data_IF_563603311234
#
_entry.id   IF_563603311234
#
_cell.length_a   1.000
_cell.length_b   1.000
_cell.length_c   1.000
_cell.angle_alpha   90.00
_cell.angle_beta   90.00
_cell.angle_gamma   90.00
#
_symmetry.space_group_name_H-M   'P 1'
#
loop_
_entity.id
_entity.type
_entity.pdbx_description
1 polymer ?
#
# COMPACT_ATOMS: atom_id res chain seq x y z
N UNK A 1 10.57 0.67 -7.49
CA UNK A 1 10.25 1.85 -8.54
C UNK A 1 8.86 1.94 -8.83
N UNK A 2 8.41 0.50 -8.68
CA UNK A 2 6.36 0.65 -8.95
C UNK A 2 6.19 1.61 -7.47
N UNK A 3 6.56 1.11 -6.61
CA UNK A 3 6.59 1.89 -5.40
C UNK A 3 6.37 3.71 -5.43
N UNK A 4 7.45 3.58 -6.00
CA UNK A 4 7.08 5.67 -6.83
C UNK A 4 6.28 5.79 -7.50
N UNK A 5 5.82 5.07 -8.82
CA UNK A 5 4.74 5.50 -9.64
C UNK A 5 3.47 5.34 -9.06
N UNK A 6 3.29 4.12 -8.09
CA UNK A 6 1.68 4.08 -7.09
C UNK A 6 2.29 5.39 -6.56
N UNK A 7 2.61 5.98 -5.73
CA UNK A 7 2.55 6.94 -4.77
C UNK A 7 2.38 8.45 -6.04
N UNK A 8 3.02 8.87 -6.84
CA UNK A 8 3.29 9.47 -7.82
C UNK A 8 1.50 9.73 -8.49
N UNK A 9 1.12 8.67 -8.73
CA UNK A 9 -0.39 8.46 -9.29
C UNK A 9 -1.30 9.05 -8.86
N UNK A 10 -0.93 8.12 -7.18
CA UNK A 10 -2.60 8.79 -6.08
C UNK A 10 -1.85 10.01 -5.93
N UNK A 11 -0.31 10.73 -5.66
CA UNK A 11 -0.69 12.30 -5.57
C UNK A 11 -1.21 12.90 -6.81
N UNK A 12 -1.37 13.00 -7.52
CA UNK A 12 -1.41 13.34 -9.10
C UNK A 12 -3.45 13.26 -8.98
N UNK A 13 -4.01 12.20 -8.79
CA UNK A 13 -5.23 11.90 -8.45
C UNK A 13 -6.05 12.66 -7.37
N UNK A 14 -5.36 12.85 -5.96
CA UNK A 14 -5.55 13.69 -4.77
C UNK A 14 -5.82 14.83 -5.40
N UNK A 15 -4.47 15.81 -6.01
CA UNK A 15 -4.51 17.05 -6.05
C UNK A 15 -5.02 17.34 -7.42
N UNK A 16 -5.80 16.62 -8.11
CA UNK A 16 -6.71 16.72 -9.44
C UNK A 16 -8.45 16.45 -8.66
N UNK A 17 -8.47 16.13 -7.44
CA UNK A 17 -9.69 15.94 -6.60
C UNK A 17 -10.72 17.03 -6.61
N UNK A 18 -12.37 17.21 -7.44
CA UNK A 18 -12.54 18.66 -7.51
C UNK A 18 -13.63 17.96 -6.27
N UNK A 19 -14.45 19.10 -5.51
CA UNK A 19 -15.75 18.97 -4.83
C UNK A 19 -16.65 18.59 -6.22
N UNK A 20 -17.93 17.20 -5.39
CA UNK A 20 -19.24 17.23 -6.51
C UNK A 20 -19.61 18.61 -6.69
N UNK A 21 -20.04 18.74 -8.43
CA UNK A 21 -20.98 19.88 -8.38
C UNK A 21 -19.87 20.34 -9.33
N UNK A 22 -18.27 20.48 -9.16
CA UNK A 22 -17.67 20.82 -10.16
C UNK A 22 -16.48 20.18 -11.08
N UNK A 23 -16.49 20.79 -12.28
CA UNK A 23 -15.88 20.20 -12.87
C UNK A 23 -14.58 19.64 -13.03
N UNK A 24 -14.03 18.50 -13.22
CA UNK A 24 -12.71 17.58 -12.83
C UNK A 24 -11.69 18.32 -14.11
N UNK A 25 -10.77 18.70 -13.51
CA UNK A 25 -9.74 19.64 -14.26
C UNK A 25 -8.98 18.87 -15.38
N UNK A 26 -8.89 17.25 -14.99
CA UNK A 26 -8.42 16.66 -16.24
C UNK A 26 -10.17 15.40 -16.53
N UNK A 27 -9.76 15.46 -18.00
CA UNK A 27 -10.50 14.72 -18.63
C UNK A 27 -10.99 13.38 -18.30
N UNK A 28 -12.50 13.06 -18.73
CA UNK A 28 -12.60 11.46 -18.00
C UNK A 28 -11.70 10.19 -18.70
N UNK A 29 -11.14 10.71 -20.47
CA UNK A 29 -9.90 9.86 -20.86
C UNK A 29 -9.20 9.87 -19.90
N UNK A 30 -8.35 10.79 -19.67
CA UNK A 30 -7.28 11.03 -18.50
C UNK A 30 -7.13 10.38 -17.26
N UNK A 31 -8.47 10.93 -16.52
CA UNK A 31 -8.53 9.97 -15.11
C UNK A 31 -8.62 8.20 -15.92
N UNK A 32 -9.05 7.79 -16.45
CA UNK A 32 -9.56 6.18 -16.66
C UNK A 32 -8.08 5.67 -17.24
N UNK A 33 -6.88 6.80 -17.78
CA UNK A 33 -5.71 6.16 -18.22
C UNK A 33 -4.93 6.23 -16.92
N UNK A 34 -4.96 6.97 -15.85
CA UNK A 34 -4.49 7.06 -14.49
C UNK A 34 -4.66 5.77 -13.20
N UNK A 35 -6.16 5.28 -13.37
CA UNK A 35 -6.64 3.88 -13.14
C UNK A 35 -6.45 3.17 -13.74
N UNK A 36 -6.59 3.14 -15.20
CA UNK A 36 -5.57 2.05 -15.77
C UNK A 36 -4.06 1.25 -15.24
N UNK A 37 -3.37 2.16 -15.25
CA UNK A 37 -1.97 2.52 -15.19
C UNK A 37 -1.84 1.83 -13.78
N UNK A 38 -2.40 2.55 -12.68
CA UNK A 38 -2.66 1.96 -11.15
C UNK A 38 -2.80 0.81 -11.22
N UNK A 39 -3.95 0.01 -11.93
CA UNK A 39 -4.48 -1.27 -11.78
C UNK A 39 -2.90 -2.21 -11.99
N UNK A 40 -2.40 -2.29 -13.86
CA UNK A 40 -1.11 -2.47 -13.87
C UNK A 40 -0.10 -2.61 -12.86
N UNK A 41 0.45 -1.17 -12.50
CA UNK A 41 1.37 -0.91 -10.97
C UNK A 41 0.87 -1.90 -10.30
N UNK A 42 -0.46 -2.18 -9.21
CA UNK A 42 -0.84 -2.57 -8.08
C UNK A 42 -0.62 -4.10 -8.67
N UNK A 43 -1.12 -4.96 -9.35
CA UNK A 43 -1.20 -6.20 -10.25
C UNK A 43 0.71 -6.78 -10.11
N UNK A 44 1.48 -6.19 -10.39
CA UNK A 44 2.61 -6.27 -10.52
C UNK A 44 3.77 -6.17 -9.26
N UNK A 45 3.15 -5.25 -8.37
CA UNK A 45 3.41 -4.97 -6.82
C UNK A 45 3.46 -6.57 -6.05
N UNK A 46 1.71 -6.78 -6.45
CA UNK A 46 0.96 -8.06 -5.78
C UNK A 46 2.02 -8.99 -6.40
N UNK A 47 2.19 -9.22 -7.14
CA UNK A 47 3.31 -10.21 -8.23
C UNK A 47 4.48 -10.43 -7.29
N UNK A 48 4.93 -9.09 -7.03
CA UNK A 48 6.55 -9.40 -6.84
C UNK A 48 6.33 -9.70 -5.17
N UNK A 49 5.36 -9.18 -4.69
CA UNK A 49 5.25 -9.44 -2.73
C UNK A 49 4.89 -10.62 -2.75
N UNK A 50 4.01 -11.96 -3.60
CA UNK A 50 3.41 -12.93 -3.35
C UNK A 50 4.96 -13.85 -3.69
N UNK A 51 5.93 -13.78 -4.77
CA UNK A 51 7.04 -14.43 -4.82
C UNK A 51 7.95 -14.23 -4.07
N UNK A 52 8.27 -12.80 -3.01
CA UNK A 52 8.60 -12.84 -1.92
C UNK A 52 8.31 -13.26 -0.88
N UNK A 53 7.16 -13.97 -0.44
CA UNK A 53 6.64 -14.14 0.41
C UNK A 53 6.20 -13.47 1.57
N UNK A 54 6.29 -11.84 1.04
CA UNK A 54 5.92 -11.21 2.30
C UNK A 54 4.03 -10.95 2.31
N UNK A 55 3.83 -11.07 1.38
CA UNK A 55 1.87 -10.91 1.11
C UNK A 55 1.36 -12.17 1.84
N UNK A 56 1.80 -13.15 2.20
CA UNK A 56 1.40 -14.42 3.71
C UNK A 56 1.74 -14.13 4.56
N UNK A 57 2.65 -13.04 5.16
CA UNK A 57 2.44 -12.88 6.50
C UNK A 57 1.86 -11.55 7.08
N UNK A 58 1.15 -11.11 6.77
CA UNK A 58 0.36 -9.80 6.92
C UNK A 58 -1.05 -10.82 7.96
N UNK A 59 -1.02 -11.03 9.34
CA UNK A 59 -2.30 -11.44 9.80
C UNK A 59 -2.88 -10.03 9.92
N UNK A 60 -4.78 -10.01 9.70
CA UNK A 60 -5.00 -8.44 9.71
C UNK A 60 -5.06 -8.64 11.34
N UNK A 61 -4.89 -7.33 11.83
CA UNK A 61 -5.04 -7.18 13.21
C UNK A 61 -5.95 -6.13 13.89
N UNK A 62 -7.17 -6.23 14.53
CA UNK A 62 -8.14 -4.95 14.81
C UNK A 62 -7.01 -4.13 15.56
N UNK A 63 -7.84 -2.83 15.19
CA UNK A 63 -6.98 -1.29 15.79
C UNK A 63 -6.80 -1.13 16.93
N UNK A 64 -8.12 -1.75 17.70
CA UNK A 64 -7.64 -1.78 19.22
C UNK A 64 -7.26 -3.02 20.04
N UNK A 65 -6.45 -4.02 19.02
CA UNK A 65 -5.84 -4.99 19.78
C UNK A 65 -4.32 -4.38 20.24
N UNK A 66 -4.24 -4.46 21.41
CA UNK A 66 -2.30 -4.30 21.99
C UNK A 66 -1.69 -5.51 21.25
N UNK A 67 -1.19 -5.31 20.54
CA UNK A 67 0.02 -6.03 19.60
C UNK A 67 1.00 -6.79 20.73
N UNK A 68 1.09 -7.67 21.71
CA UNK A 68 2.00 -7.89 22.63
C UNK A 68 3.32 -8.67 21.89
N UNK A 69 4.04 -7.91 21.98
CA UNK A 69 5.19 -8.45 21.58
C UNK A 69 6.33 -9.89 22.09
N UNK A 70 5.60 -10.79 21.86
CA UNK A 70 6.27 -12.07 22.28
C UNK A 70 7.14 -12.33 22.07
N UNK A 71 8.19 -11.82 23.02
CA UNK A 71 9.75 -12.17 23.04
C UNK A 71 10.12 -13.93 23.69
N UNK A 72 10.95 -14.74 23.02
CA UNK A 72 11.16 -15.99 23.73
C UNK A 72 11.92 -15.98 24.62
N UNK A 73 11.86 -16.51 25.90
CA UNK A 73 12.91 -16.71 26.95
C UNK A 73 14.11 -17.30 27.03
N UNK A 74 14.22 -17.69 25.93
CA UNK A 74 15.87 -17.74 25.05
C UNK A 74 16.64 -16.53 24.51
N UNK A 75 15.78 -15.59 24.49
CA UNK A 75 16.50 -14.61 23.37
C UNK A 75 16.66 -13.15 24.55
N UNK A 76 15.96 -13.37 25.92
CA UNK A 76 16.11 -12.45 27.18
C UNK A 76 17.20 -13.17 27.63
N UNK A 77 17.97 -14.44 28.09
CA UNK A 77 18.45 -14.97 28.60
C UNK A 77 20.18 -14.55 28.04
N UNK A 78 19.98 -14.31 25.89
CA UNK A 78 21.08 -14.04 25.97
C UNK A 78 21.50 -12.90 25.62
N UNK A 79 20.30 -11.54 26.13
CA UNK A 79 21.11 -10.38 26.70
C UNK A 79 21.60 -10.30 28.08
N UNK A 80 21.29 -10.75 28.92
CA UNK A 80 21.73 -11.39 30.52
C UNK A 80 22.95 -11.34 30.83
N UNK A 81 23.71 -12.00 29.62
CA UNK A 81 25.04 -12.35 29.97
C UNK A 81 26.02 -11.41 29.10
#
# INVERSE_FOLDING_TARGET
MLSAMRKTLISVAKDTMTKPGLRHPLTENTQKMITDCLNIVISRQTEIEKDAGTHTKMKPVYTDEQTVQSFSIDDLKKTLN
#
